data_IF_494917197923
#
_entry.id   IF_494917197923
#
_cell.length_a   1.000
_cell.length_b   1.000
_cell.length_c   1.000
_cell.angle_alpha   90.00
_cell.angle_beta   90.00
_cell.angle_gamma   90.00
#
_symmetry.space_group_name_H-M   'P 1'
#
loop_
_entity.id
_entity.type
_entity.pdbx_description
1 polymer ?
#
# COMPACT_ATOMS: atom_id res chain seq x y z
N UNK A 1 -8.70 -47.51 -56.07
CA UNK A 1 -9.61 -47.27 -54.97
C UNK A 1 -8.51 -47.25 -53.22
N UNK A 2 -7.18 -47.14 -53.52
CA UNK A 2 -6.96 -46.64 -52.59
C UNK A 2 -5.81 -44.75 -52.51
N UNK A 3 -6.01 -44.08 -52.83
CA UNK A 3 -6.63 -43.00 -53.02
C UNK A 3 -6.99 -41.58 -52.00
N UNK A 4 -8.50 -42.22 -51.68
CA UNK A 4 -9.40 -41.42 -51.44
C UNK A 4 -9.20 -41.47 -49.61
N UNK A 5 -8.46 -42.35 -49.64
CA UNK A 5 -8.62 -42.90 -48.30
C UNK A 5 -7.36 -41.88 -47.49
N UNK A 6 -6.35 -41.48 -48.17
CA UNK A 6 -5.13 -41.07 -47.91
C UNK A 6 -5.21 -39.68 -47.53
N UNK A 7 -5.90 -39.16 -48.51
CA UNK A 7 -6.72 -37.20 -48.72
C UNK A 7 -7.77 -37.47 -47.41
N UNK A 8 -8.48 -38.00 -47.26
CA UNK A 8 -9.33 -37.97 -45.99
C UNK A 8 -9.16 -38.12 -44.43
N UNK A 9 -7.56 -38.95 -44.70
CA UNK A 9 -7.20 -38.68 -43.35
C UNK A 9 -6.46 -37.37 -43.11
N UNK A 10 -5.78 -36.58 -44.35
CA UNK A 10 -5.26 -35.86 -44.42
C UNK A 10 -6.02 -34.25 -43.67
N UNK A 11 -7.54 -34.22 -44.24
CA UNK A 11 -8.35 -33.44 -43.81
C UNK A 11 -8.48 -33.47 -42.56
N UNK A 12 -8.93 -34.77 -41.83
CA UNK A 12 -9.36 -34.87 -40.19
C UNK A 12 -8.24 -34.18 -39.09
N UNK A 13 -6.71 -34.37 -39.86
CA UNK A 13 -5.14 -33.80 -39.40
C UNK A 13 -5.73 -32.09 -39.58
N UNK A 14 -5.70 -31.96 -40.08
CA UNK A 14 -5.85 -30.66 -40.62
C UNK A 14 -7.14 -29.76 -40.12
N UNK A 15 -8.05 -30.17 -39.33
CA UNK A 15 -9.37 -29.69 -38.73
C UNK A 15 -8.92 -29.92 -37.13
N UNK A 16 -8.35 -31.15 -36.88
CA UNK A 16 -7.92 -30.83 -35.59
C UNK A 16 -6.45 -30.07 -35.15
N UNK A 17 -6.24 -29.04 -35.95
CA UNK A 17 -5.46 -28.12 -36.04
C UNK A 17 -6.43 -27.15 -35.02
N UNK A 18 -6.45 -27.76 -33.99
CA UNK A 18 -7.12 -26.91 -32.70
C UNK A 18 -6.59 -25.81 -32.78
N UNK A 19 -7.69 -24.63 -33.12
CA UNK A 19 -7.11 -23.11 -32.59
C UNK A 19 -6.66 -23.12 -30.93
N UNK A 20 -5.98 -23.65 -30.28
CA UNK A 20 -5.55 -23.92 -28.97
C UNK A 20 -4.89 -21.79 -28.97
N UNK A 21 -6.25 -21.07 -28.66
CA UNK A 21 -5.84 -19.25 -28.41
C UNK A 21 -5.49 -19.93 -27.03
N UNK A 22 -4.45 -20.06 -27.07
CA UNK A 22 -3.80 -19.84 -25.19
C UNK A 22 -4.00 -18.75 -24.77
N UNK A 23 -5.84 -18.84 -24.32
CA UNK A 23 -6.21 -17.55 -23.49
C UNK A 23 -4.85 -17.17 -22.08
N UNK A 24 -5.04 -15.76 -22.32
CA UNK A 24 -3.93 -15.35 -21.80
C UNK A 24 -4.47 -15.28 -20.14
N UNK A 25 -3.67 -15.89 -18.87
CA UNK A 25 -3.74 -16.54 -17.83
C UNK A 25 -4.50 -15.30 -16.89
N UNK A 26 -5.93 -15.39 -16.12
CA UNK A 26 -6.47 -14.51 -15.25
C UNK A 26 -6.14 -13.76 -14.41
N UNK A 27 -5.46 -12.46 -14.69
CA UNK A 27 -4.84 -11.73 -13.68
C UNK A 27 -5.50 -11.17 -12.35
N UNK A 28 -5.49 -11.59 -11.09
CA UNK A 28 -6.20 -10.97 -10.16
C UNK A 28 -5.45 -10.00 -9.24
N UNK A 29 -5.82 -8.91 -9.00
CA UNK A 29 -5.49 -7.43 -8.11
C UNK A 29 -6.01 -7.78 -6.45
N UNK A 30 -4.64 -8.32 -5.52
CA UNK A 30 -5.29 -8.60 -4.49
C UNK A 30 -4.45 -7.56 -3.30
N UNK A 31 -5.51 -6.34 -3.09
CA UNK A 31 -4.79 -5.36 -2.12
C UNK A 31 -5.05 -5.85 -0.82
N UNK A 32 -3.78 -5.40 0.05
CA UNK A 32 -3.87 -5.77 1.16
C UNK A 32 -3.76 -5.15 2.41
N UNK A 33 -4.60 -4.77 3.31
CA UNK A 33 -4.33 -3.82 4.57
C UNK A 33 -4.69 -4.63 5.65
N UNK A 34 -3.80 -4.15 7.00
CA UNK A 34 -3.88 -4.61 8.11
C UNK A 34 -4.81 -5.29 8.63
N UNK A 35 -6.10 -4.30 8.87
CA UNK A 35 -7.43 -4.53 9.39
C UNK A 35 -7.48 -3.81 11.10
N UNK A 36 -8.42 -3.65 11.30
CA UNK A 36 -8.53 -3.34 12.46
C UNK A 36 -9.88 -3.48 13.21
N UNK A 37 -10.12 -3.88 14.24
CA UNK A 37 -11.63 -4.02 15.22
C UNK A 37 -12.68 -3.08 14.87
N UNK A 38 -12.37 -2.03 14.52
CA UNK A 38 -13.24 -1.16 14.08
C UNK A 38 -13.61 -0.88 12.78
N UNK A 39 -14.91 -0.97 12.61
CA UNK A 39 -15.22 -0.99 11.37
C UNK A 39 -15.48 0.11 10.29
N UNK A 40 -15.28 1.33 11.20
CA UNK A 40 -14.76 2.92 10.56
C UNK A 40 -13.80 3.03 10.05
N UNK A 41 -13.09 2.15 10.23
CA UNK A 41 -11.79 2.20 10.17
C UNK A 41 -10.91 1.13 8.99
N UNK A 42 -11.80 0.35 8.97
CA UNK A 42 -11.72 -0.53 7.46
C UNK A 42 -12.99 -0.02 6.08
N UNK A 43 -13.37 0.77 6.57
CA UNK A 43 -14.70 1.01 5.32
C UNK A 43 -13.88 1.57 4.28
N UNK A 44 -13.02 3.14 4.37
CA UNK A 44 -12.13 3.23 3.11
C UNK A 44 -11.17 2.69 2.83
N UNK A 45 -10.86 1.50 3.21
CA UNK A 45 -9.97 0.40 2.46
C UNK A 45 -10.59 0.04 1.74
N UNK A 46 -12.25 -0.92 2.20
CA UNK A 46 -13.26 -1.33 1.21
C UNK A 46 -13.64 -0.49 0.00
N UNK A 47 -13.37 0.50 0.29
CA UNK A 47 -14.04 1.42 -0.96
C UNK A 47 -12.64 1.85 -1.94
N UNK A 48 -11.58 1.54 -1.59
CA UNK A 48 -10.49 1.43 -2.65
C UNK A 48 -10.38 0.57 -4.23
N UNK A 49 -11.43 -0.87 -3.49
CA UNK A 49 -11.33 -2.14 -4.63
C UNK A 49 -12.08 -0.78 -5.44
N UNK A 50 -13.30 -0.31 -5.55
CA UNK A 50 -13.90 0.03 -6.45
C UNK A 50 -13.66 1.88 -7.28
N UNK A 51 -12.97 2.49 -6.07
CA UNK A 51 -11.90 3.37 -6.58
C UNK A 51 -10.39 2.88 -7.49
N UNK A 52 -9.91 1.57 -7.06
CA UNK A 52 -8.56 1.44 -8.25
C UNK A 52 -9.62 0.53 -9.20
N UNK A 53 -10.42 -0.27 -9.42
CA UNK A 53 -11.39 -0.23 -10.89
C UNK A 53 -11.71 0.70 -11.44
N UNK A 54 -12.06 1.54 -11.09
CA UNK A 54 -12.47 2.69 -12.28
C UNK A 54 -11.56 3.59 -12.58
N UNK A 55 -10.19 3.84 -11.85
CA UNK A 55 -8.72 4.27 -12.21
C UNK A 55 -8.61 3.61 -13.64
N UNK A 56 -8.42 2.42 -13.18
CA UNK A 56 -8.22 1.00 -13.85
C UNK A 56 -8.53 1.22 -15.34
N UNK A 57 -10.25 1.28 -15.56
CA UNK A 57 -10.53 1.02 -16.06
C UNK A 57 -10.82 2.68 -17.36
N UNK A 58 -11.16 3.72 -16.61
CA UNK A 58 -10.73 4.97 -17.40
C UNK A 58 -9.54 4.97 -17.66
N UNK A 59 -8.59 4.81 -17.48
CA UNK A 59 -6.87 4.84 -18.24
C UNK A 59 -6.91 3.78 -19.80
N UNK A 60 -8.01 2.75 -20.17
CA UNK A 60 -8.02 1.41 -20.80
C UNK A 60 -7.13 0.61 -20.76
N UNK A 61 -6.35 0.71 -19.56
CA UNK A 61 -5.13 -0.08 -19.35
C UNK A 61 -5.25 -1.20 -18.18
N UNK A 62 -6.40 -1.84 -17.71
CA UNK A 62 -6.78 -2.61 -16.56
C UNK A 62 -6.14 -3.77 -17.22
N UNK A 63 -5.10 -4.28 -16.50
CA UNK A 63 -4.75 -5.95 -16.66
C UNK A 63 -5.67 -6.92 -16.07
N UNK A 64 -6.38 -6.83 -14.87
CA UNK A 64 -6.91 -7.20 -14.01
C UNK A 64 -8.32 -7.72 -13.97
N UNK A 65 -8.61 -9.27 -14.37
CA UNK A 65 -9.67 -9.84 -14.15
C UNK A 65 -10.37 -9.91 -13.30
N UNK A 66 -9.86 -9.65 -12.07
CA UNK A 66 -10.57 -9.10 -10.87
C UNK A 66 -9.83 -8.69 -9.55
N UNK A 67 -10.49 -7.67 -9.26
CA UNK A 67 -9.85 -6.84 -7.97
C UNK A 67 -10.47 -6.38 -6.43
N UNK A 68 -9.47 -7.28 -5.65
CA UNK A 68 -10.06 -7.08 -4.42
C UNK A 68 -9.56 -6.90 -3.44
N UNK A 69 -9.79 -6.13 -2.12
CA UNK A 69 -9.40 -5.86 -0.71
C UNK A 69 -9.33 -7.08 0.18
N UNK A 70 -7.85 -7.35 1.02
CA UNK A 70 -8.38 -8.22 2.12
C UNK A 70 -7.54 -7.51 3.20
N UNK A 71 -8.09 -8.11 4.28
CA UNK A 71 -7.27 -7.88 5.43
C UNK A 71 -6.56 -8.83 6.13
N UNK A 72 -5.17 -8.42 6.32
CA UNK A 72 -4.00 -9.12 7.15
C UNK A 72 -4.47 -10.09 8.57
N UNK A 73 -5.74 -8.96 9.26
CA UNK A 73 -5.98 -9.12 10.94
C UNK A 73 -7.29 -8.21 10.93
N UNK A 74 -8.10 -9.16 12.00
CA UNK A 74 -9.21 -8.05 12.39
C UNK A 74 -10.53 -7.87 11.67
N UNK A 75 -10.17 -7.97 10.52
CA UNK A 75 -11.57 -8.26 9.50
C UNK A 75 -11.53 -8.72 8.46
N UNK A 76 -12.86 -8.74 8.22
CA UNK A 76 -12.83 -9.58 6.76
C UNK A 76 -13.59 -8.44 6.03
N UNK A 77 -12.86 -8.76 4.43
CA UNK A 77 -12.38 -10.16 4.07
C UNK A 77 -10.90 -11.18 4.39
N UNK A 78 -10.92 -12.03 4.83
CA UNK A 78 -9.46 -12.51 4.99
C UNK A 78 -8.25 -12.53 3.65
N UNK A 79 -7.48 -12.56 3.77
CA UNK A 79 -7.09 -13.08 2.44
C UNK A 79 -6.90 -14.54 2.12
N UNK A 80 -6.89 -15.23 2.91
CA UNK A 80 -7.42 -16.66 2.06
C UNK A 80 -8.64 -16.65 1.43
N UNK A 81 -9.84 -16.01 2.29
CA UNK A 81 -10.95 -16.19 1.54
C UNK A 81 -11.50 -15.14 0.31
N UNK A 82 -10.46 -14.33 0.16
CA UNK A 82 -10.40 -13.71 -1.34
C UNK A 82 -9.34 -14.49 -2.20
N UNK A 83 -8.52 -15.44 -1.74
CA UNK A 83 -7.77 -16.23 -2.36
C UNK A 83 -8.35 -17.27 -2.99
N UNK A 84 -9.69 -17.81 -1.90
CA UNK A 84 -10.51 -18.93 -2.67
C UNK A 84 -11.26 -17.95 -3.71
N UNK A 85 -11.87 -17.42 -3.43
CA UNK A 85 -12.60 -16.85 -4.48
C UNK A 85 -11.93 -16.19 -5.85
N UNK A 86 -10.83 -16.07 -6.28
CA UNK A 86 -10.24 -15.71 -6.89
C UNK A 86 -10.44 -17.36 -7.41
N UNK A 87 -9.70 -18.41 -7.21
CA UNK A 87 -9.57 -19.49 -7.63
C UNK A 87 -10.91 -20.01 -8.39
N UNK A 88 -11.95 -19.85 -7.27
CA UNK A 88 -13.54 -19.93 -7.93
C UNK A 88 -13.46 -19.54 -9.03
N UNK A 89 -13.22 -18.34 -9.53
CA UNK A 89 -13.46 -16.97 -10.62
C UNK A 89 -12.50 -17.67 -11.28
N UNK A 90 -11.48 -18.52 -11.41
CA UNK A 90 -10.55 -18.95 -12.33
C UNK A 90 -9.35 -18.43 -12.75
N UNK A 91 -8.91 -17.13 -11.39
CA UNK A 91 -7.91 -16.48 -11.32
C UNK A 91 -6.46 -17.46 -11.67
N UNK A 92 -5.51 -17.07 -12.18
CA UNK A 92 -4.83 -17.68 -12.33
C UNK A 92 -2.91 -17.39 -11.60
N UNK A 93 -3.02 -16.20 -11.75
CA UNK A 93 -2.01 -15.39 -11.26
C UNK A 93 -2.58 -14.46 -10.28
N UNK A 94 -1.77 -13.81 -9.04
CA UNK A 94 -2.20 -12.88 -8.07
C UNK A 94 -0.98 -11.79 -8.29
N UNK A 95 -1.67 -10.44 -8.29
CA UNK A 95 -0.25 -9.54 -7.84
C UNK A 95 -0.71 -9.15 -6.40
N UNK A 96 -0.75 -9.12 -5.25
CA UNK A 96 -0.70 -8.72 -3.73
C UNK A 96 0.28 -7.23 -3.60
N UNK A 97 -0.81 -6.18 -3.66
CA UNK A 97 -0.62 -5.52 -3.09
C UNK A 97 -0.52 -4.84 -1.36
N UNK A 98 0.40 -4.41 -0.58
CA UNK A 98 0.29 -4.43 0.65
C UNK A 98 0.01 -3.00 0.77
N UNK A 99 -0.57 -2.30 0.89
CA UNK A 99 -1.04 -1.10 1.18
C UNK A 99 -0.74 -0.60 2.92
N UNK A 100 0.72 -0.60 3.00
CA UNK A 100 1.46 -0.01 4.18
C UNK A 100 2.11 0.96 3.98
N UNK A 101 2.55 1.86 4.52
CA UNK A 101 3.06 2.86 4.47
C UNK A 101 4.93 2.81 4.19
N UNK A 102 5.46 1.89 5.28
CA UNK A 102 6.37 1.25 5.37
C UNK A 102 6.70 -0.07 5.76
N UNK A 103 8.22 -0.93 5.50
CA UNK A 103 8.33 -2.45 5.70
C UNK A 103 8.42 -2.45 7.28
N UNK A 104 7.47 -3.24 7.99
CA UNK A 104 7.11 -3.72 9.06
C UNK A 104 7.66 -5.68 9.08
N UNK A 105 7.94 -5.58 10.20
CA UNK A 105 7.36 -7.25 10.73
C UNK A 105 6.38 -7.77 9.40
N UNK A 106 5.13 -7.42 9.82
CA UNK A 106 3.82 -7.22 8.76
C UNK A 106 4.39 -7.95 7.59
N UNK A 107 4.81 -6.64 6.58
CA UNK A 107 5.14 -6.79 5.36
C UNK A 107 6.16 -7.91 5.14
N UNK A 108 7.10 -8.05 5.74
CA UNK A 108 8.22 -8.87 5.56
C UNK A 108 7.99 -10.91 5.84
N UNK A 109 7.09 -10.63 6.89
CA UNK A 109 7.19 -12.01 7.27
C UNK A 109 5.51 -12.64 7.53
N UNK A 110 5.23 -11.83 8.32
CA UNK A 110 3.59 -12.80 8.24
C UNK A 110 2.68 -12.48 7.01
N UNK A 111 2.50 -11.11 6.11
CA UNK A 111 2.11 -11.48 4.57
C UNK A 111 2.16 -12.46 3.45
N UNK A 112 3.86 -12.60 3.66
CA UNK A 112 4.42 -13.49 3.07
C UNK A 112 4.08 -14.84 3.48
N UNK A 113 4.21 -15.49 4.96
CA UNK A 113 3.62 -16.30 5.35
C UNK A 113 2.20 -16.75 5.35
N UNK A 114 1.51 -15.76 5.12
CA UNK A 114 0.13 -15.67 5.06
C UNK A 114 -0.65 -16.57 3.67
N UNK A 115 0.20 -15.83 2.46
CA UNK A 115 0.43 -16.02 1.60
C UNK A 115 1.08 -17.53 0.73
N UNK A 116 1.45 -17.75 1.35
CA UNK A 116 2.29 -19.00 1.35
C UNK A 116 3.79 -18.66 1.00
N UNK A 117 3.95 -17.80 1.09
CA UNK A 117 5.12 -17.54 -0.42
C UNK A 117 6.18 -17.52 1.10
N UNK A 118 5.96 -17.77 2.16
CA UNK A 118 7.48 -17.54 3.53
C UNK A 118 6.82 -18.82 4.03
N UNK A 119 8.24 -19.32 4.53
CA UNK A 119 7.85 -20.63 5.74
C UNK A 119 8.31 -20.62 6.80
N UNK A 120 8.35 -19.87 8.38
CA UNK A 120 8.88 -19.78 9.51
C UNK A 120 8.43 -20.79 10.49
N UNK A 121 8.51 -21.76 11.05
CA UNK A 121 7.81 -22.20 12.16
C UNK A 121 6.91 -21.40 13.16
N UNK A 122 8.27 -20.69 13.77
CA UNK A 122 7.92 -19.39 14.39
C UNK A 122 6.61 -18.24 14.07
N UNK A 123 6.55 -17.86 12.74
CA UNK A 123 6.08 -16.88 12.21
C UNK A 123 4.39 -17.43 12.24
N UNK A 124 4.57 -19.26 11.49
CA UNK A 124 3.60 -20.45 11.56
C UNK A 124 2.83 -20.26 12.94
N UNK A 125 3.66 -20.61 13.41
CA UNK A 125 2.73 -20.64 14.85
C UNK A 125 2.23 -19.67 16.05
N UNK A 126 2.58 -18.57 15.25
CA UNK A 126 1.94 -16.91 15.61
C UNK A 126 0.80 -17.25 14.88
N UNK A 127 0.58 -17.08 13.72
CA UNK A 127 -0.24 -16.98 12.94
C UNK A 127 -1.51 -17.57 13.17
N UNK A 128 -1.28 -19.25 13.58
CA UNK A 128 -1.96 -19.78 13.94
C UNK A 128 -2.79 -19.46 15.05
N UNK A 129 -2.41 -19.00 16.04
CA UNK A 129 -2.60 -18.48 17.47
C UNK A 129 -3.50 -17.38 17.62
N UNK A 130 -3.36 -16.38 16.60
CA UNK A 130 -4.27 -15.45 16.19
C UNK A 130 -5.76 -15.57 15.12
N UNK A 131 -5.37 -16.82 14.60
CA UNK A 131 -6.45 -17.36 14.10
C UNK A 131 -6.18 -17.54 12.62
N UNK A 132 -5.53 -16.97 12.19
CA UNK A 132 -4.82 -16.43 10.39
C UNK A 132 -4.89 -17.87 9.75
N UNK A 133 -5.59 -18.02 8.59
CA UNK A 133 -4.77 -19.03 7.89
C UNK A 133 -4.34 -18.82 6.88
N UNK A 134 -3.32 -19.97 7.07
CA UNK A 134 -2.40 -20.04 5.81
C UNK A 134 -2.59 -20.25 4.36
N UNK A 135 -2.86 -19.78 3.40
CA UNK A 135 -2.90 -19.86 2.07
C UNK A 135 -2.23 -21.19 1.49
N UNK A 136 -3.44 -21.90 0.79
CA UNK A 136 -3.39 -23.20 -0.21
C UNK A 136 -3.92 -22.94 -1.21
N UNK A 137 -3.03 -22.43 -1.93
CA UNK A 137 -2.86 -22.54 -3.84
C UNK A 137 -2.26 -22.95 -4.52
N UNK A 138 -2.48 -23.40 -5.84
CA UNK A 138 -1.72 -23.31 -6.71
C UNK A 138 -1.63 -22.29 -7.86
N UNK A 139 -2.44 -21.01 -7.86
CA UNK A 139 -1.68 -19.62 -7.80
C UNK A 139 -0.38 -19.64 -7.87
N UNK A 140 0.02 -18.31 -9.12
CA UNK A 140 1.42 -17.93 -8.98
C UNK A 140 0.99 -16.53 -7.95
N UNK A 141 1.65 -16.61 -6.97
CA UNK A 141 1.32 -14.86 -6.26
C UNK A 141 2.39 -13.92 -6.41
N UNK A 142 2.70 -12.88 -6.97
CA UNK A 142 3.46 -11.96 -6.61
C UNK A 142 3.36 -11.27 -5.61
N UNK A 143 4.22 -10.49 -4.90
CA UNK A 143 3.73 -9.88 -3.77
C UNK A 143 5.02 -8.43 -4.31
N UNK A 144 3.92 -7.91 -4.48
CA UNK A 144 4.34 -6.29 -4.72
C UNK A 144 4.93 -5.16 -3.71
N UNK A 145 5.45 -4.26 -3.60
CA UNK A 145 5.86 -3.27 -2.53
C UNK A 145 5.49 -2.63 -1.88
N UNK A 146 5.38 -2.26 -0.42
CA UNK A 146 4.68 -1.19 0.12
C UNK A 146 4.71 0.08 -0.13
N UNK A 147 4.06 0.78 -0.25
CA UNK A 147 3.73 2.20 -0.22
C UNK A 147 5.07 2.94 -0.30
N UNK A 148 5.86 3.00 0.29
CA UNK A 148 7.14 3.75 0.59
C UNK A 148 8.13 3.48 -0.34
N UNK A 149 7.85 2.51 -1.11
CA UNK A 149 8.39 2.30 -2.34
C UNK A 149 7.60 3.40 -3.84
N UNK A 150 8.29 4.41 -4.20
CA UNK A 150 8.24 5.35 -5.25
C UNK A 150 7.91 6.83 -4.52
N UNK A 151 6.84 7.52 -4.63
CA UNK A 151 6.96 8.71 -4.10
C UNK A 151 5.21 9.39 -3.86
N UNK A 152 4.49 8.30 -3.45
CA UNK A 152 3.30 8.27 -3.19
C UNK A 152 2.83 9.14 -2.02
N UNK A 153 3.99 8.83 -1.08
CA UNK A 153 3.93 9.83 0.25
C UNK A 153 4.58 11.12 -0.13
N UNK A 154 5.31 10.85 -1.00
CA UNK A 154 6.24 12.59 -1.32
C UNK A 154 4.94 13.51 -2.25
N UNK A 155 4.26 12.94 -2.74
CA UNK A 155 2.88 13.76 -3.65
C UNK A 155 1.45 14.03 -2.36
N UNK A 156 1.04 12.75 -1.30
CA UNK A 156 0.23 12.94 -0.82
C UNK A 156 0.57 13.80 -0.02
N UNK A 157 1.79 13.92 0.80
CA UNK A 157 1.73 14.69 1.87
C UNK A 157 2.43 16.47 1.81
N UNK A 158 3.05 16.44 0.23
CA UNK A 158 3.31 17.86 -0.92
C UNK A 158 1.22 18.66 -0.78
N UNK A 159 0.73 17.70 -1.16
CA UNK A 159 -0.74 18.38 -1.47
C UNK A 159 -1.39 18.20 0.10
N UNK A 160 -1.38 17.81 1.23
CA UNK A 160 -1.73 18.23 2.35
C UNK A 160 -0.88 19.74 3.33
N UNK A 161 0.28 19.53 2.78
CA UNK A 161 1.37 20.96 2.76
C UNK A 161 0.61 22.30 2.73
N UNK A 162 0.21 22.23 0.92
CA UNK A 162 -0.36 22.84 0.19
C UNK A 162 -1.66 23.42 0.83
N UNK A 163 -2.64 22.16 1.27
CA UNK A 163 -3.90 22.46 1.32
C UNK A 163 -3.95 22.92 2.64
N UNK A 164 -3.12 23.50 3.71
CA UNK A 164 -3.05 23.95 5.33
C UNK A 164 -2.00 25.34 5.15
N UNK A 165 -0.98 25.07 4.21
CA UNK A 165 -0.16 26.34 4.32
C UNK A 165 -0.58 27.69 3.13
N UNK A 166 -0.75 29.13 3.65
CA UNK A 166 -0.99 30.47 3.48
C UNK A 166 0.26 30.92 3.29
N UNK A 167 1.45 31.01 3.64
CA UNK A 167 2.35 31.84 3.87
C UNK A 167 3.67 31.05 4.10
N UNK A 168 3.86 30.05 2.44
CA UNK A 168 4.59 29.39 2.81
C UNK A 168 6.57 29.70 2.99
N UNK A 169 6.50 31.06 3.23
CA UNK A 169 7.85 31.59 3.55
C UNK A 169 8.04 31.83 5.02
N UNK A 170 6.85 32.06 6.06
CA UNK A 170 6.86 32.12 7.01
C UNK A 170 6.47 30.74 8.20
N UNK A 171 6.05 29.80 7.52
CA UNK A 171 5.98 28.54 8.33
C UNK A 171 7.08 27.45 8.12
N UNK A 172 6.53 26.56 9.11
CA UNK A 172 7.19 25.30 9.34
C UNK A 172 6.42 24.47 9.56
N UNK A 173 7.05 23.22 9.19
CA UNK A 173 6.12 21.81 8.92
C UNK A 173 6.95 21.01 10.01
N UNK A 174 6.35 19.97 10.55
CA UNK A 174 6.29 18.80 11.49
C UNK A 174 5.44 17.70 11.52
N UNK A 175 6.48 16.54 10.42
CA UNK A 175 5.47 15.62 10.60
C UNK A 175 5.44 14.40 12.02
N UNK A 176 4.33 14.09 12.19
CA UNK A 176 4.24 13.73 13.17
C UNK A 176 3.94 11.93 12.85
N UNK A 177 5.19 11.33 12.77
CA UNK A 177 4.52 9.91 12.46
C UNK A 177 4.75 8.56 13.69
N UNK A 178 3.70 7.39 13.39
CA UNK A 178 4.00 6.42 14.55
C UNK A 178 5.03 6.33 14.37
N UNK A 179 5.90 5.71 13.54
CA UNK A 179 7.36 5.28 13.41
C UNK A 179 7.14 3.67 14.01
N UNK A 180 8.58 3.12 13.67
CA UNK A 180 8.96 1.57 14.56
C UNK A 180 10.20 1.36 15.20
N UNK A 181 10.19 1.11 16.38
CA UNK A 181 11.45 1.21 17.16
C UNK A 181 12.07 -0.12 16.37
N UNK A 182 11.78 -1.15 15.39
CA UNK A 182 12.25 -2.01 15.39
C UNK A 182 13.08 -1.36 13.65
N UNK A 183 12.17 -0.58 13.09
CA UNK A 183 12.41 -0.08 11.52
C UNK A 183 12.94 1.39 11.44
N UNK A 184 13.19 1.99 12.21
CA UNK A 184 13.62 3.46 12.97
C UNK A 184 14.40 3.58 11.92
N UNK A 185 15.23 2.71 10.80
CA UNK A 185 16.40 3.84 9.95
C UNK A 185 15.41 3.95 8.80
N UNK A 186 14.12 2.61 8.58
CA UNK A 186 13.69 2.92 7.37
C UNK A 186 12.69 3.89 7.09
N UNK A 187 12.12 4.01 9.07
CA UNK A 187 11.28 5.73 8.84
C UNK A 187 12.35 6.80 8.61
N UNK A 188 13.31 6.87 9.34
CA UNK A 188 14.09 8.41 9.30
C UNK A 188 14.49 8.50 7.63
N UNK A 189 14.40 7.02 7.07
CA UNK A 189 14.75 7.63 5.50
C UNK A 189 13.80 8.46 4.29
N UNK A 190 12.57 7.55 4.81
CA UNK A 190 11.20 8.03 4.23
C UNK A 190 10.82 9.81 4.69
N UNK A 191 10.57 9.68 5.93
CA UNK A 191 10.31 10.83 6.68
C UNK A 191 11.66 12.23 5.88
N UNK A 192 12.85 11.73 6.10
CA UNK A 192 13.74 12.63 5.57
C UNK A 192 13.54 13.03 4.05
N UNK A 193 13.25 12.01 2.90
CA UNK A 193 13.05 12.45 2.13
C UNK A 193 11.81 13.21 1.84
N UNK A 194 10.70 13.08 2.36
CA UNK A 194 9.59 13.80 2.32
C UNK A 194 9.64 15.17 2.31
N UNK A 195 10.30 15.30 4.08
CA UNK A 195 10.71 16.71 4.41
C UNK A 195 11.66 17.34 3.48
N UNK A 196 12.38 16.87 2.63
CA UNK A 196 13.59 17.66 1.31
C UNK A 196 12.67 17.94 0.46
N UNK A 197 11.24 16.74 0.07
CA UNK A 197 10.54 17.52 -1.49
C UNK A 197 9.60 18.37 -0.62
N UNK A 198 9.07 18.46 -0.08
CA UNK A 198 7.94 19.59 0.77
C UNK A 198 8.85 20.83 0.82
N UNK A 199 10.07 20.79 1.49
CA UNK A 199 10.85 21.68 1.28
C UNK A 199 11.33 22.30 -0.64
N UNK A 200 11.71 21.47 -0.72
CA UNK A 200 11.62 21.87 -2.16
C UNK A 200 10.78 21.98 -3.34
N UNK A 201 9.44 21.84 -2.75
CA UNK A 201 8.18 22.13 -3.66
C UNK A 201 7.64 23.03 -3.34
N UNK A 202 7.48 23.90 -1.79
CA UNK A 202 6.78 24.81 -1.16
C UNK A 202 7.62 26.49 -0.79
N UNK A 203 8.86 26.02 -0.59
CA UNK A 203 9.69 26.99 -0.26
C UNK A 203 9.81 26.98 1.20
N UNK A 204 8.66 26.27 1.97
CA UNK A 204 8.85 25.98 3.52
C UNK A 204 10.51 25.63 4.35
N UNK A 205 11.18 26.76 4.71
CA UNK A 205 12.55 27.01 5.32
C UNK A 205 12.48 25.65 6.06
N UNK A 206 11.86 25.09 6.94
CA UNK A 206 12.02 24.36 7.97
C UNK A 206 10.84 23.42 7.95
N UNK A 207 11.24 22.16 7.30
CA UNK A 207 10.59 20.76 7.84
C UNK A 207 11.29 19.92 8.23
N UNK A 208 10.44 19.34 9.45
CA UNK A 208 11.21 18.26 10.43
C UNK A 208 10.06 17.25 10.73
N UNK A 209 10.89 16.04 11.46
CA UNK A 209 9.74 15.08 11.93
C UNK A 209 9.69 14.55 13.69
N UNK A 210 8.91 13.92 14.03
CA UNK A 210 8.96 13.58 15.17
C UNK A 210 7.96 11.95 15.14
N UNK A 211 8.95 11.27 15.92
CA UNK A 211 7.77 9.69 16.21
C UNK A 211 7.53 9.59 17.55
N UNK A 212 5.94 9.79 17.15
CA UNK A 212 4.90 9.59 18.37
C UNK A 212 4.23 8.50 18.98
N UNK A 213 4.58 7.15 17.89
CA UNK A 213 3.75 6.10 17.83
C UNK A 213 2.18 6.24 18.31
N UNK A 214 1.63 5.41 19.23
CA UNK A 214 -0.04 5.93 18.56
C UNK A 214 -0.15 6.90 19.82
N UNK A 215 1.09 8.30 19.94
CA UNK A 215 0.52 9.48 20.48
C UNK A 215 1.12 9.63 21.92
N UNK A 216 1.05 8.47 22.45
CA UNK A 216 1.97 8.35 23.66
C UNK A 216 3.03 8.95 24.08
N UNK A 217 4.38 9.49 22.72
CA UNK A 217 5.23 10.09 22.81
C UNK A 217 5.04 11.50 22.36
N UNK A 218 4.11 11.87 22.34
CA UNK A 218 3.78 12.87 21.92
C UNK A 218 4.23 13.85 22.74
N UNK A 219 4.40 14.55 23.75
CA UNK A 219 4.47 15.05 24.52
C UNK A 219 6.23 14.84 25.34
N UNK A 220 6.90 13.87 24.88
CA UNK A 220 8.11 13.70 24.86
C UNK A 220 8.76 13.74 24.43
N UNK A 221 8.68 13.48 22.97
CA UNK A 221 9.31 13.50 21.27
C UNK A 221 8.97 14.60 20.71
N UNK A 222 7.57 14.51 20.87
CA UNK A 222 6.76 15.56 19.52
C UNK A 222 6.68 16.67 19.71
N UNK A 223 6.74 17.24 20.69
CA UNK A 223 6.35 18.56 21.51
C UNK A 223 8.04 19.48 21.24
N UNK A 224 8.90 18.50 21.94
CA UNK A 224 10.61 19.21 21.75
C UNK A 224 10.43 19.79 20.09
N UNK A 225 10.07 18.80 19.28
CA UNK A 225 10.38 19.10 17.87
C UNK A 225 9.80 20.57 17.24
N UNK A 226 8.60 20.16 17.82
CA UNK A 226 7.39 21.59 17.56
C UNK A 226 7.95 22.89 18.03
N UNK A 227 8.25 22.90 19.16
CA UNK A 227 8.79 24.20 20.00
C UNK A 227 10.12 24.58 19.04
N UNK A 228 10.79 23.63 19.03
CA UNK A 228 12.07 23.82 18.26
C UNK A 228 11.64 24.95 17.03
N UNK A 229 10.90 24.01 16.30
CA UNK A 229 10.31 24.73 14.90
C UNK A 229 10.04 26.19 15.09
N UNK A 230 9.04 26.42 16.00
CA UNK A 230 8.27 27.13 16.37
C UNK A 230 9.35 28.86 16.50
N UNK A 231 10.40 28.42 17.40
CA UNK A 231 11.31 29.35 17.83
C UNK A 231 12.27 29.73 16.27
N UNK A 232 12.59 28.67 15.73
CA UNK A 232 13.13 28.94 14.75
C UNK A 232 12.50 29.73 13.61
N UNK A 233 11.13 29.25 13.06
CA UNK A 233 10.37 30.58 12.39
C UNK A 233 10.10 31.85 12.43
N UNK A 234 10.01 32.28 14.37
CA UNK A 234 10.26 33.22 14.17
C UNK A 234 11.36 33.89 14.41
N UNK A 235 12.80 33.58 14.16
CA UNK A 235 13.87 34.06 14.16
C UNK A 235 14.20 34.41 12.85
N UNK A 236 14.23 33.92 11.66
CA UNK A 236 14.67 34.04 10.34
C UNK A 236 12.93 35.27 9.65
N UNK A 237 13.90 36.62 9.94
CA UNK A 237 13.12 37.76 9.65
C UNK A 237 13.02 38.10 8.23
N UNK A 238 12.50 37.12 7.09
CA UNK A 238 12.48 37.37 5.96
C UNK A 238 10.87 37.29 6.23
N UNK A 239 9.97 37.06 6.78
CA UNK A 239 8.55 36.58 7.27
C UNK A 239 7.84 36.98 8.47
N UNK A 240 7.60 38.38 8.34
CA UNK A 240 6.69 38.65 8.61
C UNK A 240 5.54 39.81 8.64
N UNK A 241 4.27 39.30 8.62
CA UNK A 241 2.99 40.65 8.87
C UNK A 241 2.42 39.85 10.36
N UNK A 242 2.57 40.73 11.20
CA UNK A 242 2.43 40.14 12.48
C UNK A 242 0.67 40.80 12.51
N UNK A 243 -0.24 39.44 12.81
CA UNK A 243 -1.19 40.32 13.47
C UNK A 243 -1.75 39.20 14.39
N UNK A 244 -1.66 39.77 15.76
CA UNK A 244 -1.95 38.74 16.84
C UNK A 244 -3.85 39.12 16.92
N UNK A 245 -3.89 37.95 17.24
CA UNK A 245 -5.50 37.44 17.65
C UNK A 245 -5.76 36.45 18.81
N UNK A 246 -5.04 37.13 20.19
CA UNK A 246 -5.80 36.34 21.29
C UNK A 246 -7.51 37.05 21.18
N UNK A 247 -8.14 35.76 21.60
CA UNK A 247 -9.84 36.35 22.15
C UNK A 247 -10.25 34.90 22.16
N UNK A 248 -10.57 34.29 24.04
CA UNK A 248 -11.33 33.58 24.90
C UNK A 248 -11.44 32.05 23.96
#
# INVERSE_FOLDING_TARGET
MKCYHTIALAIIVASLSWNISIAQPKLGLLIIAHGSPSQQWNAPVLELMDQVKYVLNERGENPFSDVRVAFAEFAQPSIDSVIRDFERNGIQKVYALPIFVALSSHTLFDIPAILGLYNDPEVVQQLEKEGITIVQTNMHITLGPTLSKGDVFDEVMLDRVRELSTAPDSEGVVILAHGSNQFKPIWCTLLRRISSYISAKTGICYVDFAFVEMGQSLITEGAPVILHMAKKTKRDHRCWSLSFFWHQ
#
